data_IF_199136607928
#
_entry.id   IF_199136607928
#
_cell.length_a   1.000
_cell.length_b   1.000
_cell.length_c   1.000
_cell.angle_alpha   90.00
_cell.angle_beta   90.00
_cell.angle_gamma   90.00
#
_symmetry.space_group_name_H-M   'P 1'
#
loop_
_entity.id
_entity.type
_entity.pdbx_description
1 polymer ?
#
# COMPACT_ATOMS: atom_id res chain seq x y z
N UNK A 1 5.21 23.44 -13.28
CA UNK A 1 5.07 22.10 -13.93
C UNK A 1 3.67 22.03 -14.70
N UNK A 2 3.27 21.54 -15.41
CA UNK A 2 2.13 21.31 -16.74
C UNK A 2 1.96 20.18 -17.08
N UNK A 3 0.76 19.41 -17.92
CA UNK A 3 0.57 18.01 -18.52
C UNK A 3 0.71 18.04 -19.88
N UNK A 4 1.35 17.35 -20.52
CA UNK A 4 1.76 18.01 -21.79
C UNK A 4 1.36 15.85 -22.56
N UNK A 5 1.02 16.47 -23.85
CA UNK A 5 0.93 15.42 -24.90
C UNK A 5 2.28 15.16 -25.77
N UNK A 6 3.35 15.57 -25.45
CA UNK A 6 4.57 15.75 -26.54
C UNK A 6 5.63 14.64 -26.26
N UNK A 7 5.24 14.58 -24.96
CA UNK A 7 6.49 13.22 -24.31
C UNK A 7 5.39 12.69 -23.07
N UNK A 8 5.55 11.13 -23.09
CA UNK A 8 5.19 10.91 -21.83
C UNK A 8 6.01 9.10 -22.23
N UNK A 9 5.98 8.16 -21.04
CA UNK A 9 6.33 7.14 -21.23
C UNK A 9 5.21 5.83 -21.49
N UNK A 10 4.03 5.89 -20.95
CA UNK A 10 2.85 5.36 -20.77
C UNK A 10 2.09 6.14 -21.13
N UNK A 11 0.56 5.75 -21.48
CA UNK A 11 -0.51 6.49 -21.81
C UNK A 11 -0.36 7.55 -22.95
N UNK A 12 -0.98 8.73 -23.04
CA UNK A 12 -0.82 9.67 -23.74
C UNK A 12 -0.20 11.00 -22.87
N UNK A 13 0.16 11.19 -22.14
CA UNK A 13 0.16 12.41 -21.12
C UNK A 13 1.29 12.55 -20.27
N UNK A 14 2.16 13.41 -19.57
CA UNK A 14 3.00 13.10 -18.61
C UNK A 14 2.75 14.56 -17.78
N UNK A 15 4.19 14.81 -17.07
CA UNK A 15 4.05 16.13 -16.65
C UNK A 15 5.21 17.04 -16.82
N UNK A 16 5.80 17.91 -17.40
CA UNK A 16 6.59 18.51 -17.64
C UNK A 16 7.40 20.13 -16.65
N UNK A 17 8.08 20.51 -16.78
CA UNK A 17 8.39 21.49 -16.02
C UNK A 17 9.33 22.09 -17.34
N UNK A 18 8.79 23.09 -17.79
CA UNK A 18 9.70 24.62 -18.31
C UNK A 18 11.28 24.95 -17.73
N UNK A 19 12.29 24.00 -17.59
CA UNK A 19 13.27 24.29 -16.64
C UNK A 19 14.04 25.15 -17.17
N UNK A 20 13.97 24.90 -18.76
CA UNK A 20 15.02 25.47 -19.76
C UNK A 20 14.82 26.98 -20.18
N UNK A 21 13.48 27.55 -19.42
CA UNK A 21 12.97 28.73 -19.67
C UNK A 21 13.67 29.71 -17.88
N UNK A 22 13.44 28.59 -16.98
CA UNK A 22 13.78 29.09 -15.61
C UNK A 22 14.72 29.45 -15.29
N UNK A 23 14.82 30.53 -14.06
CA UNK A 23 16.08 31.23 -13.57
C UNK A 23 17.17 29.94 -12.96
N UNK A 24 18.29 30.42 -12.97
CA UNK A 24 19.10 29.38 -12.49
C UNK A 24 18.98 29.10 -10.67
N UNK A 25 18.57 28.29 -10.28
CA UNK A 25 18.24 28.62 -8.36
C UNK A 25 17.07 28.59 -8.32
N UNK A 26 16.11 28.63 -9.08
CA UNK A 26 14.38 28.58 -9.21
C UNK A 26 14.07 26.98 -8.18
N UNK A 27 13.08 27.34 -8.06
CA UNK A 27 12.59 25.74 -6.99
C UNK A 27 11.48 25.62 -7.51
N UNK A 28 10.84 24.50 -8.14
CA UNK A 28 9.29 24.62 -8.62
C UNK A 28 9.05 23.20 -7.80
N UNK A 29 7.77 22.59 -7.03
CA UNK A 29 7.77 22.11 -6.81
C UNK A 29 6.04 21.10 -6.92
N UNK A 30 6.23 19.70 -7.09
CA UNK A 30 4.79 19.00 -7.77
C UNK A 30 4.41 18.23 -6.26
N UNK A 31 3.13 18.64 -5.78
CA UNK A 31 2.69 18.21 -4.43
C UNK A 31 1.60 17.48 -4.65
N UNK A 32 1.33 16.07 -3.73
CA UNK A 32 0.34 15.21 -4.05
C UNK A 32 -1.00 16.15 -3.24
N UNK A 33 -2.31 15.43 -3.79
CA UNK A 33 -2.77 15.53 -2.29
C UNK A 33 -2.75 14.91 -1.30
N UNK A 34 -3.67 14.77 -0.32
CA UNK A 34 -3.43 13.94 1.40
C UNK A 34 -4.22 12.81 0.41
N UNK A 35 -3.53 12.02 1.18
CA UNK A 35 -3.35 10.54 1.25
C UNK A 35 -3.87 9.69 2.42
N UNK A 36 -4.45 8.96 2.76
CA UNK A 36 -4.52 8.10 4.07
C UNK A 36 -3.58 6.75 3.94
N UNK A 37 -2.55 6.78 4.67
CA UNK A 37 -1.87 5.34 4.27
C UNK A 37 -2.40 4.85 6.17
N UNK A 38 -2.78 5.45 7.26
CA UNK A 38 -3.52 4.74 8.30
C UNK A 38 -3.41 3.31 8.49
N UNK A 39 -3.98 2.30 7.34
CA UNK A 39 -4.58 0.70 7.28
C UNK A 39 -3.41 0.48 6.53
N UNK A 40 -2.09 0.91 6.04
CA UNK A 40 -0.93 0.58 5.17
C UNK A 40 -0.35 -0.09 6.41
N UNK A 41 0.59 -1.19 6.06
CA UNK A 41 1.41 -2.22 6.74
C UNK A 41 3.20 -1.30 6.06
N UNK A 42 2.99 -0.75 4.81
CA UNK A 42 4.05 -0.28 3.83
C UNK A 42 4.02 0.11 3.00
N UNK A 43 4.52 1.90 2.61
CA UNK A 43 4.04 2.03 1.12
C UNK A 43 5.80 2.34 0.49
N UNK A 44 5.49 2.57 -0.90
CA UNK A 44 6.38 2.39 -1.73
C UNK A 44 6.09 3.75 -2.68
N UNK A 45 6.86 4.90 -3.07
CA UNK A 45 6.75 5.69 -3.94
C UNK A 45 7.63 5.33 -5.47
N UNK A 46 6.99 5.32 -6.60
CA UNK A 46 7.92 4.75 -7.82
C UNK A 46 7.16 6.01 -9.09
N UNK A 47 8.17 6.28 -9.63
CA UNK A 47 8.49 7.30 -10.71
C UNK A 47 8.93 7.00 -12.11
N UNK A 48 8.72 7.62 -12.93
CA UNK A 48 9.45 7.81 -14.30
C UNK A 48 10.14 9.12 -14.23
N UNK A 49 11.03 8.90 -14.86
CA UNK A 49 11.33 10.92 -14.88
C UNK A 49 12.38 10.76 -16.03
N UNK A 50 12.59 11.77 -17.21
CA UNK A 50 13.58 12.31 -17.93
C UNK A 50 13.88 13.77 -17.91
N UNK A 51 15.23 13.37 -18.10
CA UNK A 51 15.88 14.83 -17.78
C UNK A 51 17.38 14.76 -18.91
N UNK A 52 17.90 15.95 -19.16
CA UNK A 52 19.32 16.51 -19.98
C UNK A 52 19.53 17.67 -19.33
N UNK A 53 21.14 17.69 -19.17
CA UNK A 53 21.94 18.63 -18.90
C UNK A 53 22.25 19.05 -20.30
N UNK A 54 22.26 20.16 -20.28
CA UNK A 54 22.55 21.50 -21.73
C UNK A 54 24.33 21.06 -21.42
N UNK A 55 25.01 21.04 -20.54
CA UNK A 55 26.56 20.89 -20.22
C UNK A 55 26.61 20.45 -18.96
N UNK A 56 28.09 20.06 -18.75
CA UNK A 56 28.52 19.35 -17.67
C UNK A 56 28.40 20.03 -16.75
N UNK A 57 28.50 21.59 -16.61
CA UNK A 57 28.46 22.47 -15.80
C UNK A 57 27.11 22.61 -15.17
N UNK A 58 25.89 21.93 -15.26
CA UNK A 58 24.69 22.17 -15.17
C UNK A 58 24.45 21.34 -13.30
N UNK A 59 23.77 21.82 -12.57
CA UNK A 59 23.53 21.54 -11.13
C UNK A 59 22.42 20.99 -10.95
N UNK A 60 21.39 20.90 -12.03
CA UNK A 60 19.81 20.76 -11.98
C UNK A 60 19.96 19.37 -10.88
N UNK A 61 19.01 19.28 -9.94
CA UNK A 61 18.52 18.33 -9.20
C UNK A 61 16.97 18.07 -8.49
N UNK A 62 17.00 16.88 -8.41
CA UNK A 62 15.33 16.21 -7.96
C UNK A 62 15.43 15.55 -6.46
N UNK A 63 14.74 16.53 -5.67
CA UNK A 63 14.54 16.30 -4.01
C UNK A 63 12.77 15.40 -4.15
N UNK A 64 12.96 14.20 -3.58
CA UNK A 64 11.43 13.77 -3.13
C UNK A 64 11.70 13.83 -1.18
N UNK A 65 10.39 14.58 -1.48
CA UNK A 65 9.64 14.66 0.37
C UNK A 65 8.67 14.12 1.08
N UNK A 66 8.30 14.03 2.08
CA UNK A 66 7.30 13.31 2.57
C UNK A 66 6.63 14.07 3.44
N UNK A 67 5.79 14.36 4.29
CA UNK A 67 4.82 14.81 4.97
C UNK A 67 4.32 13.87 5.69
N UNK A 68 3.93 14.29 6.92
CA UNK A 68 2.77 13.60 7.79
C UNK A 68 1.96 14.05 8.25
N UNK A 69 1.88 15.71 8.24
CA UNK A 69 1.05 16.45 9.02
C UNK A 69 0.03 17.40 7.88
N UNK A 70 -0.34 17.08 6.73
CA UNK A 70 -0.99 17.60 5.30
C UNK A 70 -0.29 18.56 4.70
N UNK A 71 1.55 18.02 5.31
CA UNK A 71 2.20 19.51 4.51
C UNK A 71 2.74 20.32 5.20
N UNK A 72 2.46 20.38 6.25
CA UNK A 72 2.85 21.98 7.59
C UNK A 72 4.99 21.53 7.82
N UNK A 73 5.06 20.22 7.23
CA UNK A 73 6.34 19.88 7.89
C UNK A 73 6.76 18.88 6.83
N UNK A 74 8.38 18.95 5.90
CA UNK A 74 8.38 18.02 5.22
C UNK A 74 10.13 17.28 5.32
N UNK A 75 9.95 16.21 4.97
CA UNK A 75 11.14 15.17 5.20
C UNK A 75 11.83 14.72 4.34
N UNK A 76 12.93 14.79 3.43
CA UNK A 76 13.66 14.48 2.39
C UNK A 76 13.66 12.78 2.73
N UNK A 77 13.16 12.04 1.40
CA UNK A 77 13.23 10.52 1.63
C UNK A 77 14.38 10.46 0.64
N UNK A 78 14.54 11.38 -0.68
CA UNK A 78 15.60 10.86 -1.72
C UNK A 78 16.00 11.86 -2.36
N UNK A 79 17.01 12.30 -2.73
CA UNK A 79 17.84 13.34 -3.13
C UNK A 79 18.68 12.58 -4.79
N UNK A 80 18.30 12.54 -5.90
CA UNK A 80 18.64 12.61 -7.35
C UNK A 80 19.81 13.97 -7.62
N UNK A 81 21.24 13.42 -7.23
CA UNK A 81 21.84 14.88 -7.55
C UNK A 81 22.13 15.09 -8.84
N UNK A 82 22.87 16.31 -9.19
CA UNK A 82 23.08 16.49 -9.87
C UNK A 82 23.97 15.70 -10.98
N UNK A 83 25.03 14.76 -10.62
CA UNK A 83 25.29 13.76 -11.09
C UNK A 83 24.98 12.79 -11.47
N UNK A 84 23.65 12.56 -11.28
CA UNK A 84 23.10 11.59 -11.74
C UNK A 84 21.72 11.52 -12.27
N UNK A 85 21.25 13.11 -12.22
CA UNK A 85 19.47 13.20 -12.49
C UNK A 85 19.72 12.95 -14.37
N UNK A 86 20.57 13.22 -14.69
CA UNK A 86 20.63 12.65 -16.59
C UNK A 86 20.32 11.43 -16.77
N UNK A 87 19.61 11.32 -17.89
CA UNK A 87 18.28 10.05 -18.14
C UNK A 87 19.68 10.11 -19.72
N UNK A 88 19.62 11.14 -20.31
CA UNK A 88 20.27 11.72 -21.52
C UNK A 88 21.65 12.33 -21.67
N UNK A 89 22.19 12.08 -22.85
CA UNK A 89 22.91 12.57 -23.28
C UNK A 89 23.11 14.34 -22.87
N UNK A 90 24.11 14.88 -22.53
CA UNK A 90 23.84 16.10 -22.71
C UNK A 90 23.57 17.22 -24.10
N UNK A 91 23.20 18.02 -24.40
CA UNK A 91 22.62 18.87 -25.68
C UNK A 91 21.98 20.13 -25.32
N UNK A 92 22.13 21.06 -25.84
CA UNK A 92 21.86 22.37 -25.95
C UNK A 92 20.51 22.35 -26.64
N UNK A 93 20.04 21.64 -27.46
CA UNK A 93 18.40 21.89 -28.23
C UNK A 93 17.70 20.78 -26.94
N UNK A 94 16.16 21.34 -27.00
CA UNK A 94 15.22 21.01 -26.04
C UNK A 94 14.92 19.42 -26.25
N UNK A 95 14.42 18.98 -25.58
CA UNK A 95 14.55 17.14 -25.69
C UNK A 95 13.07 17.53 -25.49
N UNK A 96 12.55 15.83 -26.21
CA UNK A 96 11.28 15.39 -26.43
C UNK A 96 11.41 13.90 -26.20
N UNK A 97 11.62 13.28 -24.91
CA UNK A 97 12.01 12.12 -24.35
C UNK A 97 11.40 10.69 -24.89
N UNK A 98 11.70 9.57 -25.21
CA UNK A 98 11.14 8.40 -25.95
C UNK A 98 11.43 7.53 -24.78
N UNK A 99 10.81 6.50 -25.29
CA UNK A 99 10.76 5.11 -24.31
C UNK A 99 12.30 4.75 -23.77
N UNK A 100 13.34 4.43 -24.09
CA UNK A 100 15.06 4.43 -23.57
C UNK A 100 15.51 5.36 -22.74
N UNK A 101 14.72 7.03 -22.91
CA UNK A 101 15.08 8.12 -22.19
C UNK A 101 14.69 8.02 -20.88
N UNK A 102 13.91 7.31 -20.75
CA UNK A 102 13.01 7.58 -18.99
C UNK A 102 13.60 6.07 -17.93
N UNK A 103 14.21 7.10 -16.88
CA UNK A 103 14.80 6.16 -15.50
C UNK A 103 13.63 5.82 -14.50
N UNK A 104 13.76 4.98 -14.37
CA UNK A 104 12.63 4.53 -13.12
C UNK A 104 13.33 4.94 -11.93
N UNK A 105 12.41 5.52 -10.90
CA UNK A 105 13.36 5.32 -9.29
C UNK A 105 11.89 5.18 -8.36
N UNK A 106 12.37 3.95 -7.59
CA UNK A 106 11.23 3.53 -6.45
C UNK A 106 11.23 3.65 -5.15
N UNK A 107 10.94 4.43 -4.23
CA UNK A 107 11.56 4.63 -2.97
C UNK A 107 11.07 3.33 -2.08
N UNK A 108 12.14 2.75 -1.46
CA UNK A 108 11.19 1.73 -1.02
C UNK A 108 10.53 1.90 0.44
N UNK A 109 9.66 1.00 1.04
CA UNK A 109 8.84 0.75 2.28
C UNK A 109 9.96 1.63 3.70
N UNK A 110 11.03 0.96 3.55
CA UNK A 110 11.94 1.70 4.91
C UNK A 110 12.24 2.99 5.32
N UNK A 111 11.34 3.85 4.15
CA UNK A 111 11.80 5.75 3.84
C UNK A 111 10.93 5.92 4.06
N UNK A 112 9.44 5.45 4.34
CA UNK A 112 8.18 5.68 4.92
C UNK A 112 7.52 4.95 5.80
N UNK A 113 8.74 4.13 6.74
CA UNK A 113 7.83 3.77 7.92
C UNK A 113 7.01 4.67 9.10
N UNK A 114 7.48 5.65 8.77
CA UNK A 114 6.88 6.61 10.27
C UNK A 114 6.23 7.51 9.40
N UNK A 115 5.61 6.97 8.34
CA UNK A 115 4.47 8.14 7.46
C UNK A 115 3.05 7.42 7.19
N UNK A 116 3.30 6.28 7.80
CA UNK A 116 1.77 5.23 7.71
C UNK A 116 0.69 6.12 8.41
N UNK A 117 0.47 7.50 7.88
CA UNK A 117 -0.61 8.12 8.17
C UNK A 117 -1.88 8.72 7.89
N UNK A 118 -2.85 8.69 8.12
CA UNK A 118 -4.37 9.42 7.20
C UNK A 118 -3.86 10.90 6.46
N UNK A 119 -2.26 11.56 7.00
CA UNK A 119 -2.19 13.06 6.83
C UNK A 119 -0.92 12.75 5.94
N UNK A 120 -0.58 11.97 5.39
CA UNK A 120 -0.03 11.65 4.30
C UNK A 120 0.14 12.35 3.10
N UNK A 121 1.33 13.81 2.60
CA UNK A 121 1.34 13.84 1.27
C UNK A 121 2.80 13.72 1.01
N UNK A 122 3.14 13.72 -0.41
CA UNK A 122 4.41 13.76 -0.46
C UNK A 122 4.78 15.11 -1.76
N UNK A 123 6.15 15.34 -2.32
CA UNK A 123 5.99 16.12 -3.39
C UNK A 123 7.65 15.74 -3.84
N UNK A 124 7.52 16.17 -4.94
CA UNK A 124 8.84 16.61 -6.05
C UNK A 124 9.45 17.79 -6.32
N UNK A 125 9.99 18.30 -5.71
CA UNK A 125 11.12 19.53 -5.65
C UNK A 125 12.26 19.65 -6.75
N UNK A 126 12.45 19.91 -7.48
CA UNK A 126 12.97 20.18 -8.49
C UNK A 126 13.80 22.08 -8.59
N UNK A 127 14.98 21.75 -8.57
CA UNK A 127 15.88 22.68 -8.36
C UNK A 127 16.55 22.99 -9.71
N UNK A 128 16.80 24.16 -10.36
CA UNK A 128 16.83 24.40 -11.99
C UNK A 128 18.37 25.23 -11.32
N UNK A 129 19.31 24.20 -12.07
CA UNK A 129 21.01 24.18 -12.25
C UNK A 129 21.46 24.95 -13.74
N UNK A 130 20.28 25.16 -15.15
CA UNK A 130 20.56 25.31 -15.80
C UNK A 130 20.17 24.58 -17.12
N UNK A 131 19.79 23.21 -16.75
CA UNK A 131 19.70 22.03 -17.47
C UNK A 131 18.29 22.07 -18.87
N UNK A 132 18.32 21.32 -19.50
CA UNK A 132 16.88 21.43 -20.14
C UNK A 132 15.48 21.14 -19.24
N UNK A 133 13.98 21.14 -19.99
CA UNK A 133 13.21 20.48 -19.27
C UNK A 133 13.56 19.66 -19.01
N UNK A 134 12.49 19.60 -18.14
CA UNK A 134 12.11 17.93 -16.77
C UNK A 134 10.97 17.40 -16.88
N UNK A 135 11.15 16.01 -17.42
CA UNK A 135 9.41 15.25 -17.40
C UNK A 135 9.52 14.43 -16.44
N UNK A 136 7.96 13.95 -15.97
CA UNK A 136 8.16 12.96 -15.03
C UNK A 136 6.76 12.36 -15.38
N UNK A 137 6.33 10.79 -15.34
CA UNK A 137 5.42 10.22 -15.59
C UNK A 137 5.34 9.14 -14.61
N UNK A 138 4.38 8.03 -14.65
CA UNK A 138 3.90 7.11 -13.52
C UNK A 138 4.26 7.14 -12.48
N UNK A 139 3.95 8.12 -11.78
CA UNK A 139 3.70 8.09 -10.24
C UNK A 139 2.68 7.66 -9.61
N UNK A 140 3.44 6.26 -8.73
CA UNK A 140 2.64 5.17 -8.15
C UNK A 140 2.96 5.57 -7.01
N UNK A 141 1.61 5.41 -6.16
CA UNK A 141 2.02 5.11 -4.43
C UNK A 141 1.53 4.10 -4.70
N UNK A 142 2.30 3.12 -4.39
CA UNK A 142 1.81 1.49 -3.36
C UNK A 142 1.91 1.15 -1.97
N UNK A 143 0.95 0.63 -1.60
CA UNK A 143 1.17 0.12 -0.37
C UNK A 143 0.55 -1.37 0.25
N UNK A 144 1.06 -2.23 0.85
CA UNK A 144 0.87 -3.27 1.34
C UNK A 144 -0.29 -2.55 2.64
N UNK A 145 -1.69 -3.61 2.51
CA UNK A 145 -2.25 -3.58 3.97
C UNK A 145 -1.65 -4.89 4.55
N UNK A 146 -1.64 -4.38 5.72
CA UNK A 146 -1.27 -5.85 6.24
C UNK A 146 -2.84 -6.12 7.14
N UNK A 147 -3.02 -7.21 6.36
CA UNK A 147 -3.85 -8.11 6.66
C UNK A 147 -3.25 -8.67 7.84
N UNK A 148 -3.62 -8.37 9.20
CA UNK A 148 -3.08 -9.15 9.92
C UNK A 148 -3.89 -10.23 10.38
N UNK A 149 -4.07 -11.59 8.92
CA UNK A 149 -4.36 -12.78 8.82
C UNK A 149 -3.33 -14.15 10.05
N UNK A 150 -2.16 -13.21 10.52
CA UNK A 150 -1.10 -13.58 10.84
C UNK A 150 -1.64 -13.84 12.57
N UNK A 151 -2.11 -13.25 13.16
CA UNK A 151 -2.38 -13.21 14.94
C UNK A 151 -3.75 -13.99 14.89
N UNK A 152 -4.31 -14.80 13.81
CA UNK A 152 -5.86 -15.16 14.40
C UNK A 152 -5.83 -16.30 13.42
N UNK A 153 -5.19 -16.46 12.52
CA UNK A 153 -5.73 -17.97 11.67
C UNK A 153 -4.60 -18.89 11.52
N UNK A 154 -3.68 -18.84 12.58
CA UNK A 154 -3.26 -19.92 12.93
C UNK A 154 -3.53 -21.14 13.75
N UNK A 155 -4.68 -21.57 13.05
CA UNK A 155 -5.28 -22.44 12.90
C UNK A 155 -6.71 -22.96 13.82
N UNK A 156 -7.14 -22.30 12.97
CA UNK A 156 -9.33 -22.40 13.45
C UNK A 156 -9.33 -23.70 12.46
N UNK A 157 -9.72 -24.69 12.87
CA UNK A 157 -9.28 -26.30 12.16
C UNK A 157 -10.99 -26.57 13.07
N UNK A 158 -11.92 -27.38 12.15
CA UNK A 158 -13.09 -28.50 12.21
C UNK A 158 -13.22 -29.47 11.44
N UNK A 159 -13.17 -30.17 12.84
CA UNK A 159 -12.53 -31.52 12.59
C UNK A 159 -14.01 -32.73 13.08
N UNK A 160 -14.36 -33.63 12.81
CA UNK A 160 -14.08 -34.02 11.29
C UNK A 160 -14.48 -33.07 10.08
N UNK A 161 -14.02 -33.32 9.21
CA UNK A 161 -15.14 -32.59 7.54
C UNK A 161 -14.01 -33.61 6.57
N UNK A 162 -15.83 -34.31 6.38
CA UNK A 162 -17.15 -34.08 7.02
C UNK A 162 -17.49 -34.30 7.96
N UNK A 163 -18.48 -33.45 8.73
CA UNK A 163 -19.16 -33.51 9.81
C UNK A 163 -19.84 -34.25 9.78
N UNK A 164 -20.23 -35.48 11.25
CA UNK A 164 -21.63 -36.65 11.37
C UNK A 164 -21.88 -36.33 12.42
N UNK A 165 -21.32 -36.44 13.95
CA UNK A 165 -22.71 -35.98 14.88
C UNK A 165 -22.14 -34.72 15.96
N UNK A 166 -20.72 -34.54 16.01
CA UNK A 166 -20.37 -33.76 17.08
C UNK A 166 -18.91 -32.92 15.99
N UNK A 167 -18.79 -31.35 16.18
CA UNK A 167 -18.51 -30.49 15.69
C UNK A 167 -17.07 -30.45 16.53
N UNK A 168 -15.76 -30.53 16.61
CA UNK A 168 -14.59 -30.60 17.06
C UNK A 168 -13.72 -29.47 16.37
N UNK A 169 -13.94 -27.61 17.40
CA UNK A 169 -13.38 -26.32 16.60
C UNK A 169 -12.05 -26.18 17.64
N UNK A 170 -10.92 -26.73 17.19
CA UNK A 170 -9.48 -26.00 17.62
C UNK A 170 -8.77 -24.71 16.91
N UNK A 171 -8.84 -23.49 17.89
CA UNK A 171 -7.64 -22.50 17.37
C UNK A 171 -7.32 -21.93 17.92
N UNK A 172 -5.64 -21.33 17.56
CA UNK A 172 -5.09 -20.39 18.84
C UNK A 172 -5.51 -18.65 18.65
N UNK A 173 -5.76 -18.40 20.23
CA UNK A 173 -5.51 -17.33 20.25
C UNK A 173 -4.39 -16.27 20.93
N UNK A 174 -3.71 -15.11 20.37
CA UNK A 174 -2.66 -14.84 21.13
C UNK A 174 -3.16 -13.53 22.46
N UNK A 175 -3.77 -13.66 22.08
CA UNK A 175 -4.65 -12.48 22.99
C UNK A 175 -5.80 -12.49 24.08
N UNK A 176 -6.39 -12.16 24.93
CA UNK A 176 -7.94 -12.92 25.15
C UNK A 176 -8.66 -11.52 24.62
N UNK A 177 -9.68 -12.61 24.37
CA UNK A 177 -11.35 -11.95 23.36
C UNK A 177 -11.78 -11.40 24.32
N UNK A 178 -12.55 -10.20 23.61
CA UNK A 178 -13.49 -9.49 24.24
C UNK A 178 -14.68 -9.73 23.37
N UNK A 179 -15.71 -10.22 24.89
CA UNK A 179 -16.88 -10.79 23.73
C UNK A 179 -16.83 -11.59 23.10
N UNK A 180 -16.31 -12.82 22.77
CA UNK A 180 -16.33 -13.82 21.61
C UNK A 180 -17.66 -14.54 21.48
N UNK A 181 -17.86 -14.30 20.50
CA UNK A 181 -19.12 -15.87 19.59
C UNK A 181 -18.70 -16.62 18.93
N UNK A 182 -19.45 -17.93 18.60
CA UNK A 182 -19.24 -18.74 17.86
C UNK A 182 -20.57 -18.27 17.22
N UNK A 183 -20.57 -18.58 15.70
CA UNK A 183 -21.52 -18.22 14.47
C UNK A 183 -21.56 -19.24 14.04
N UNK A 184 -22.63 -19.69 13.35
CA UNK A 184 -22.73 -20.90 12.39
C UNK A 184 -23.64 -20.37 11.50
N UNK A 185 -23.33 -20.45 10.07
CA UNK A 185 -24.19 -19.89 9.12
C UNK A 185 -24.41 -21.43 7.53
N UNK A 186 -25.73 -21.28 7.20
CA UNK A 186 -25.73 -22.29 6.00
C UNK A 186 -25.54 -21.53 4.99
N UNK A 187 -25.48 -22.40 4.04
CA UNK A 187 -25.13 -21.73 2.46
C UNK A 187 -25.35 -20.46 1.64
N UNK A 188 -26.92 -20.18 2.56
CA UNK A 188 -27.50 -19.89 2.52
C UNK A 188 -27.26 -18.00 2.69
N UNK A 189 -26.49 -18.40 3.63
CA UNK A 189 -26.16 -17.05 4.83
C UNK A 189 -27.13 -17.05 6.00
N UNK A 190 -28.34 -17.93 6.08
CA UNK A 190 -28.87 -17.77 7.52
C UNK A 190 -27.98 -18.21 8.73
N UNK A 191 -28.18 -17.27 9.73
CA UNK A 191 -27.79 -17.94 10.92
C UNK A 191 -28.26 -19.23 11.28
N UNK A 192 -27.91 -20.13 11.92
CA UNK A 192 -28.12 -21.58 11.78
C UNK A 192 -28.01 -22.02 13.81
N UNK A 193 -27.03 -21.13 14.67
CA UNK A 193 -26.63 -21.35 15.35
C UNK A 193 -25.88 -19.81 15.98
N UNK A 194 -26.22 -19.87 17.30
CA UNK A 194 -24.98 -18.16 17.83
C UNK A 194 -24.83 -18.72 19.26
N UNK A 195 -23.77 -19.04 19.80
CA UNK A 195 -23.13 -19.26 20.98
C UNK A 195 -22.23 -18.32 21.92
N UNK A 196 -22.38 -17.87 22.84
CA UNK A 196 -21.48 -17.08 23.26
C UNK A 196 -20.10 -17.61 24.11
N UNK A 197 -18.94 -17.44 23.97
CA UNK A 197 -18.00 -17.55 24.53
C UNK A 197 -17.44 -17.56 25.84
N UNK A 198 -17.29 -18.49 26.62
CA UNK A 198 -17.18 -17.41 28.00
C UNK A 198 -15.75 -17.75 28.52
N UNK A 199 -15.11 -19.23 27.96
CA UNK A 199 -13.64 -19.45 28.78
C UNK A 199 -12.90 -19.34 27.55
N UNK A 200 -12.32 -18.51 26.81
CA UNK A 200 -11.62 -18.63 26.00
C UNK A 200 -10.21 -18.01 26.35
N UNK A 201 -9.00 -18.93 26.69
CA UNK A 201 -7.56 -18.30 27.30
C UNK A 201 -7.00 -17.81 25.93
N UNK A 202 -5.77 -17.02 26.40
CA UNK A 202 -4.93 -16.74 25.54
C UNK A 202 -3.91 -18.50 25.13
N UNK A 203 -3.87 -18.78 23.55
CA UNK A 203 -3.33 -20.10 23.45
C UNK A 203 -4.67 -20.51 22.94
N UNK A 204 -4.02 -21.93 23.00
CA UNK A 204 -5.08 -23.06 22.24
C UNK A 204 -6.04 -23.29 22.80
N UNK A 205 -7.09 -23.49 22.32
CA UNK A 205 -8.83 -23.03 22.53
C UNK A 205 -9.39 -24.59 21.84
N UNK A 206 -10.21 -25.64 22.13
CA UNK A 206 -11.17 -26.40 21.83
C UNK A 206 -12.65 -26.10 22.22
N UNK A 207 -13.54 -25.67 21.28
CA UNK A 207 -15.12 -26.06 21.75
C UNK A 207 -15.95 -26.91 20.38
N UNK A 208 -16.45 -28.06 21.74
CA UNK A 208 -17.08 -28.92 21.18
C UNK A 208 -19.06 -28.67 20.90
N UNK A 209 -19.21 -29.13 19.80
CA UNK A 209 -20.78 -28.79 19.60
C UNK A 209 -21.19 -30.00 18.61
N UNK A 210 -22.73 -30.19 19.32
CA UNK A 210 -23.41 -31.54 18.44
C UNK A 210 -23.88 -30.59 17.02
N UNK A 211 -24.16 -31.47 16.63
CA UNK A 211 -24.43 -31.06 15.02
C UNK A 211 -25.61 -31.84 14.25
N UNK A 212 -26.61 -32.52 15.42
CA UNK A 212 -27.34 -33.55 15.30
C UNK A 212 -29.11 -32.52 14.81
N UNK A 213 -29.14 -31.56 14.77
CA UNK A 213 -30.13 -30.48 14.13
C UNK A 213 -29.39 -29.86 13.12
N UNK A 214 -28.11 -29.98 12.29
CA UNK A 214 -27.99 -29.92 11.36
C UNK A 214 -28.36 -30.32 9.89
N UNK A 215 -28.74 -29.64 8.82
CA UNK A 215 -29.08 -30.47 7.75
C UNK A 215 -27.95 -30.86 6.95
N UNK A 216 -27.80 -31.86 6.61
CA UNK A 216 -26.46 -32.22 5.39
C UNK A 216 -26.26 -31.25 4.35
N UNK A 217 -25.28 -30.26 4.16
CA UNK A 217 -24.68 -29.38 3.64
C UNK A 217 -23.63 -28.77 4.09
N UNK A 218 -23.46 -27.63 3.33
CA UNK A 218 -21.77 -26.72 3.29
C UNK A 218 -22.72 -25.78 4.83
N UNK A 219 -21.49 -25.21 5.65
CA UNK A 219 -21.95 -24.60 6.67
C UNK A 219 -20.80 -23.37 6.83
N UNK A 220 -20.54 -21.99 7.29
CA UNK A 220 -19.62 -21.16 7.49
C UNK A 220 -19.57 -21.28 9.06
N UNK A 221 -18.42 -21.72 9.85
CA UNK A 221 -18.31 -21.20 11.03
C UNK A 221 -17.23 -19.97 11.35
N UNK A 222 -17.98 -19.25 12.33
CA UNK A 222 -17.89 -17.80 12.30
C UNK A 222 -17.18 -17.58 13.96
N UNK A 223 -16.15 -17.24 14.27
CA UNK A 223 -15.30 -16.87 15.37
C UNK A 223 -15.64 -15.42 15.80
N UNK A 224 -16.44 -14.49 16.48
CA UNK A 224 -16.74 -13.36 16.46
C UNK A 224 -16.25 -12.15 17.61
N UNK A 225 -15.47 -11.32 17.95
CA UNK A 225 -14.81 -10.71 18.94
C UNK A 225 -15.08 -9.16 18.61
N UNK A 226 -14.82 -8.27 19.98
CA UNK A 226 -14.90 -7.42 19.36
C UNK A 226 -13.45 -7.03 18.42
N UNK A 227 -12.44 -7.15 18.44
CA UNK A 227 -11.20 -7.00 17.66
C UNK A 227 -11.33 -7.75 16.23
N UNK A 228 -11.64 -8.69 16.22
CA UNK A 228 -11.49 -9.49 15.23
C UNK A 228 -12.88 -11.07 15.09
N UNK A 229 -12.53 -11.04 13.83
CA UNK A 229 -13.48 -12.58 13.16
C UNK A 229 -12.78 -13.15 12.67
N UNK A 230 -12.75 -14.50 12.63
CA UNK A 230 -12.29 -15.29 11.94
C UNK A 230 -13.14 -17.04 11.66
N UNK A 231 -13.07 -17.22 10.48
CA UNK A 231 -13.89 -18.04 9.54
C UNK A 231 -13.41 -19.21 9.17
N UNK A 232 -14.00 -20.34 9.10
CA UNK A 232 -13.77 -21.90 8.67
C UNK A 232 -15.09 -22.29 8.02
N UNK A 233 -15.21 -23.12 6.62
CA UNK A 233 -16.43 -23.57 6.56
C UNK A 233 -16.25 -25.06 6.17
N UNK A 234 -17.31 -25.94 6.76
CA UNK A 234 -17.14 -27.27 6.68
C UNK A 234 -18.27 -27.87 6.24
N UNK A 235 -18.02 -29.44 5.88
CA UNK A 235 -19.47 -30.11 5.21
C UNK A 235 -19.95 -31.34 6.33
N UNK A 236 -21.25 -30.92 6.11
CA UNK A 236 -22.25 -31.79 7.04
C UNK A 236 -23.14 -32.83 6.14
N UNK A 237 -22.51 -34.12 6.69
CA UNK A 237 -22.92 -35.21 6.15
C UNK A 237 -24.44 -35.77 6.33
#
# INVERSE_FOLDING_TARGET
FQVVSTAFHTGSQSVKLDNSQGTNGSIDELISNTIDLSNSAAASISFKYAFAKRNSGNTDYLQVYASKDCGETWFMRKNISSSIISTMPNTNAGIIPTGSDWKSITIGPNSFTNFLVSNFRFKFKFVNGGGNDFFIDNINLSGSVSIDETEFNQGLTVHPNPVKDNINISFYSISKLTNPALELYDAMGRLVNSKKLNHLVSGANEIEMSSSNLDAGWYLLVIKSQEKTITNKFLKN
#
